data_IF_587494279711
#
_entry.id   IF_587494279711
#
_cell.length_a   1.000
_cell.length_b   1.000
_cell.length_c   1.000
_cell.angle_alpha   90.00
_cell.angle_beta   90.00
_cell.angle_gamma   90.00
#
_symmetry.space_group_name_H-M   'P 1'
#
loop_
_entity.id
_entity.type
_entity.pdbx_description
1 polymer ?
#
# COMPACT_ATOMS: atom_id res chain seq x y z
N UNK A 1 -36.26 -26.85 -11.70
CA UNK A 1 -36.61 -25.82 -11.03
C UNK A 1 -35.63 -25.85 -10.14
N UNK A 2 -34.87 -26.46 -9.90
CA UNK A 2 -33.82 -26.54 -8.48
C UNK A 2 -32.35 -26.56 -9.32
N UNK A 3 -32.30 -26.89 -10.73
CA UNK A 3 -31.26 -25.60 -11.96
C UNK A 3 -31.48 -24.02 -12.10
N UNK A 4 -32.48 -23.86 -11.82
CA UNK A 4 -32.51 -22.35 -11.86
C UNK A 4 -32.38 -21.61 -10.70
N UNK A 5 -32.76 -21.88 -9.67
CA UNK A 5 -32.34 -21.83 -8.11
C UNK A 5 -30.88 -21.60 -8.09
N UNK A 6 -30.12 -22.83 -8.14
CA UNK A 6 -29.11 -22.34 -7.83
C UNK A 6 -28.35 -21.85 -9.15
N UNK A 7 -28.51 -21.05 -10.33
CA UNK A 7 -28.06 -20.25 -10.68
C UNK A 7 -27.93 -18.94 -10.16
N UNK A 8 -28.88 -18.69 -10.10
CA UNK A 8 -29.70 -17.58 -9.38
C UNK A 8 -28.78 -17.40 -8.52
N UNK A 9 -28.65 -17.68 -7.58
CA UNK A 9 -27.56 -18.01 -6.36
C UNK A 9 -26.02 -17.60 -6.65
N UNK A 10 -25.76 -18.24 -7.66
CA UNK A 10 -24.36 -18.28 -8.07
C UNK A 10 -24.42 -16.89 -8.35
N UNK A 11 -25.39 -16.05 -9.18
CA UNK A 11 -25.25 -14.87 -9.85
C UNK A 11 -25.22 -13.95 -8.75
N UNK A 12 -25.64 -14.03 -7.65
CA UNK A 12 -25.76 -12.93 -6.75
C UNK A 12 -24.43 -12.89 -6.01
N UNK A 13 -23.70 -14.03 -5.53
CA UNK A 13 -22.90 -13.84 -4.97
C UNK A 13 -21.49 -13.90 -5.95
N UNK A 14 -21.78 -13.21 -7.51
CA UNK A 14 -20.37 -13.03 -8.26
C UNK A 14 -20.90 -10.88 -8.23
N UNK A 15 -21.78 -10.45 -7.73
CA UNK A 15 -21.96 -8.98 -7.47
C UNK A 15 -21.22 -8.61 -5.98
N UNK A 16 -20.25 -9.21 -5.19
CA UNK A 16 -20.35 -8.73 -4.32
C UNK A 16 -18.73 -8.50 -3.94
N UNK A 17 -18.25 -8.76 -5.16
CA UNK A 17 -16.63 -8.64 -5.44
C UNK A 17 -16.53 -6.92 -5.76
N UNK A 18 -16.60 -6.04 -4.91
CA UNK A 18 -16.04 -4.58 -5.23
C UNK A 18 -14.65 -4.94 -5.35
N UNK A 19 -14.23 -4.58 -6.84
CA UNK A 19 -12.20 -4.57 -6.71
C UNK A 19 -11.90 -3.17 -6.13
N UNK A 20 -10.82 -3.84 -4.93
CA UNK A 20 -10.64 -3.19 -4.30
C UNK A 20 -9.61 -1.95 -5.51
N UNK A 21 -10.79 -0.39 -4.59
CA UNK A 21 -9.71 0.27 -5.75
C UNK A 21 -8.08 0.92 -5.63
N UNK A 22 -7.95 0.67 -6.81
CA UNK A 22 -6.44 1.28 -6.50
C UNK A 22 -5.80 2.39 -6.91
N UNK A 23 -5.09 3.01 -6.23
CA UNK A 23 -4.86 4.15 -6.40
C UNK A 23 -3.32 4.39 -6.90
N UNK A 24 -2.85 5.12 -7.63
CA UNK A 24 -1.34 6.12 -7.95
C UNK A 24 -0.59 6.32 -7.45
N UNK A 25 0.80 5.95 -7.14
CA UNK A 25 1.41 6.70 -5.95
C UNK A 25 2.64 6.89 -7.14
N UNK A 26 3.73 8.42 -6.44
CA UNK A 26 5.00 8.71 -7.27
C UNK A 26 5.93 8.91 -6.29
N UNK A 27 6.69 8.57 -5.62
CA UNK A 27 7.97 8.89 -4.44
C UNK A 27 9.55 9.22 -5.19
N UNK A 28 9.90 10.26 -4.59
CA UNK A 28 10.98 11.10 -5.22
C UNK A 28 11.36 10.98 -3.89
N UNK A 29 13.13 9.91 -3.61
CA UNK A 29 13.87 9.98 -2.41
C UNK A 29 14.79 10.52 -2.89
N UNK A 30 15.77 11.43 -1.86
CA UNK A 30 16.40 11.93 -1.75
C UNK A 30 17.67 10.97 -1.75
N UNK A 31 19.34 11.24 -2.17
CA UNK A 31 20.02 10.50 -2.32
C UNK A 31 20.48 10.52 -0.27
N UNK A 32 21.36 9.49 0.18
CA UNK A 32 21.89 8.93 1.29
C UNK A 32 22.30 10.20 2.35
N UNK A 33 23.19 11.17 1.43
CA UNK A 33 23.80 12.17 2.16
C UNK A 33 22.81 13.44 2.33
N UNK A 34 21.84 13.55 1.45
CA UNK A 34 21.06 14.38 1.64
C UNK A 34 19.47 14.07 2.74
N UNK A 35 19.68 13.20 3.58
CA UNK A 35 18.62 13.02 4.65
C UNK A 35 18.93 13.15 5.88
N UNK A 36 17.62 14.36 5.84
CA UNK A 36 17.05 14.93 7.08
C UNK A 36 15.78 14.56 7.23
N UNK A 37 14.89 13.64 6.37
CA UNK A 37 13.94 13.04 6.21
C UNK A 37 13.59 12.73 4.73
N UNK A 38 13.70 11.21 4.73
CA UNK A 38 13.36 10.23 3.19
C UNK A 38 11.95 9.90 3.71
N UNK A 39 10.96 10.03 4.63
CA UNK A 39 10.20 9.69 4.46
C UNK A 39 9.13 10.16 3.50
N UNK A 40 7.93 9.47 2.87
CA UNK A 40 7.27 9.62 1.35
C UNK A 40 5.47 9.40 2.07
N UNK A 41 4.51 10.24 2.40
CA UNK A 41 3.30 9.97 1.80
C UNK A 41 2.44 10.59 0.66
N UNK A 42 1.99 9.38 0.69
CA UNK A 42 0.80 9.77 -0.34
C UNK A 42 0.13 11.08 -0.06
N UNK A 43 -0.45 12.20 -1.04
CA UNK A 43 -1.13 13.44 -0.54
C UNK A 43 -2.19 13.41 -0.11
N UNK A 44 -3.07 12.33 -0.33
CA UNK A 44 -4.47 11.95 -0.59
C UNK A 44 -4.31 10.64 0.94
N UNK A 45 -5.22 10.39 1.56
CA UNK A 45 -5.44 9.13 2.45
C UNK A 45 -7.11 8.58 2.01
N UNK A 46 -7.34 7.24 1.87
CA UNK A 46 -8.29 6.63 1.43
C UNK A 46 -8.76 5.52 2.70
N UNK A 47 -10.24 5.71 2.29
CA UNK A 47 -11.05 5.19 3.69
C UNK A 47 -10.46 3.26 3.17
N UNK A 48 -10.43 2.56 4.24
CA UNK A 48 -10.42 0.82 4.11
C UNK A 48 -11.42 0.45 3.45
N UNK A 49 -12.10 -0.09 2.53
CA UNK A 49 -13.17 -1.07 2.44
C UNK A 49 -13.23 -2.37 3.06
N UNK A 50 -12.16 -2.94 3.84
CA UNK A 50 -12.17 -4.06 4.41
C UNK A 50 -11.30 -4.86 3.04
N UNK A 51 -11.00 -4.80 2.13
CA UNK A 51 -10.13 -5.30 1.45
C UNK A 51 -8.52 -5.62 1.97
N UNK A 52 -7.98 -6.99 1.91
CA UNK A 52 -6.50 -6.57 1.71
C UNK A 52 -5.66 -5.31 1.51
N UNK A 53 -4.81 -4.96 2.27
CA UNK A 53 -4.16 -3.67 1.17
C UNK A 53 -3.06 -4.57 0.76
N UNK A 54 -2.30 -3.62 -0.32
CA UNK A 54 -1.32 -3.61 -0.88
C UNK A 54 -1.01 -2.89 -1.33
N UNK A 55 0.32 -2.86 -1.84
CA UNK A 55 1.43 -2.11 -2.65
C UNK A 55 1.77 -2.77 -3.54
N UNK A 56 1.95 -1.94 -5.49
CA UNK A 56 2.66 -2.77 -6.35
C UNK A 56 3.15 -1.75 -6.60
N UNK A 57 4.78 -2.44 -7.02
CA UNK A 57 5.94 -1.20 -7.24
C UNK A 57 5.92 -1.70 -8.72
N UNK A 58 6.41 -0.41 -9.69
CA UNK A 58 6.66 -0.38 -11.03
C UNK A 58 8.30 -0.38 -11.04
N UNK A 59 9.12 -0.25 -10.58
CA UNK A 59 10.95 -0.53 -10.40
C UNK A 59 11.28 0.81 -9.41
N UNK A 60 11.95 -0.84 -8.58
CA UNK A 60 13.29 0.05 -7.66
C UNK A 60 14.51 -0.66 -7.75
N UNK A 61 15.23 -0.21 -7.00
CA UNK A 61 16.76 -0.64 -7.46
C UNK A 61 16.88 -1.23 -6.18
N UNK A 62 16.61 0.54 -5.47
CA UNK A 62 16.75 0.30 -3.82
C UNK A 62 16.14 -0.03 -2.88
N UNK A 63 16.28 -0.93 -1.62
CA UNK A 63 15.82 -1.36 -0.92
C UNK A 63 14.65 -0.11 -0.17
N UNK A 64 13.14 -0.32 -0.75
CA UNK A 64 12.33 0.33 -0.02
C UNK A 64 11.10 0.26 1.05
N UNK A 65 11.06 0.28 2.26
CA UNK A 65 10.24 0.13 2.96
C UNK A 65 8.95 0.58 2.51
N UNK A 66 7.83 0.00 2.61
CA UNK A 66 6.18 0.48 2.87
C UNK A 66 5.34 0.33 3.92
N UNK A 67 4.84 1.06 4.52
CA UNK A 67 3.42 0.79 5.42
C UNK A 67 2.29 1.37 4.82
N UNK A 68 1.34 0.81 5.56
CA UNK A 68 -0.20 2.03 5.90
C UNK A 68 -0.05 2.87 7.31
N UNK A 69 -0.05 4.32 7.04
CA UNK A 69 -0.22 5.21 7.86
C UNK A 69 -1.54 5.78 8.46
N UNK A 70 -2.06 6.34 9.72
CA UNK A 70 -3.33 6.92 9.94
C UNK A 70 -2.90 8.13 9.55
N UNK A 71 -2.08 8.93 9.50
CA UNK A 71 -1.47 10.41 9.62
C UNK A 71 -0.30 10.60 8.23
N UNK A 72 -0.45 11.28 7.51
CA UNK A 72 0.65 11.79 6.65
C UNK A 72 2.28 12.30 7.00
N UNK A 73 2.93 11.46 6.64
CA UNK A 73 4.36 11.29 6.85
C UNK A 73 4.70 11.51 8.73
N UNK A 74 3.85 10.18 8.90
CA UNK A 74 4.17 9.98 10.29
C UNK A 74 4.44 8.30 10.09
N UNK A 75 5.49 8.10 11.33
CA UNK A 75 6.35 7.15 11.38
C UNK A 75 5.26 5.90 12.00
N UNK A 76 3.85 6.10 12.36
CA UNK A 76 2.96 5.27 12.95
C UNK A 76 2.76 4.53 12.14
N UNK A 77 2.93 2.88 12.16
CA UNK A 77 2.40 1.79 11.09
C UNK A 77 0.89 1.61 11.39
N UNK A 78 -0.22 1.62 10.58
CA UNK A 78 -1.01 0.81 10.82
C UNK A 78 -1.51 -0.48 10.42
N UNK A 79 0.15 -0.61 9.68
CA UNK A 79 0.33 -1.99 8.88
C UNK A 79 1.55 -2.40 9.14
N UNK A 80 1.71 -3.94 9.30
CA UNK A 80 3.41 -4.74 9.20
C UNK A 80 4.28 -3.52 8.26
N UNK A 81 5.14 -3.53 7.91
CA UNK A 81 5.99 -3.05 6.85
C UNK A 81 6.31 -4.18 6.25
N UNK A 82 6.66 -3.39 4.89
CA UNK A 82 7.21 -4.21 3.62
C UNK A 82 7.98 -3.98 2.73
N UNK A 83 9.64 -4.83 2.57
CA UNK A 83 10.89 -4.08 2.20
C UNK A 83 10.58 -4.37 0.73
N UNK A 84 10.63 -3.64 -0.31
CA UNK A 84 10.29 -4.45 -1.81
C UNK A 84 12.22 -3.63 -2.37
N UNK A 85 12.75 -4.47 -2.99
CA UNK A 85 13.62 -4.31 -3.97
C UNK A 85 13.52 -4.64 -5.32
N UNK A 86 12.57 -4.76 -6.05
CA UNK A 86 12.43 -4.87 -7.50
C UNK A 86 10.52 -5.07 -7.74
N UNK A 87 10.22 -5.12 -9.00
CA UNK A 87 9.03 -4.53 -9.28
C UNK A 87 8.53 -6.10 -8.62
N UNK A 88 7.10 -6.08 -8.31
CA UNK A 88 6.60 -6.52 -7.76
C UNK A 88 4.88 -6.14 -6.62
N UNK A 89 4.68 -6.98 -6.17
CA UNK A 89 3.33 -6.91 -5.76
C UNK A 89 3.58 -7.38 -3.95
N UNK A 90 2.99 -6.87 -3.09
CA UNK A 90 3.18 -7.00 -1.09
C UNK A 90 1.98 -6.77 -0.83
N UNK A 91 1.57 -7.94 -0.12
CA UNK A 91 0.31 -7.74 0.65
C UNK A 91 0.96 -7.08 1.99
N UNK A 92 0.06 -6.24 2.62
CA UNK A 92 -0.05 -5.80 4.34
C UNK A 92 -1.06 -6.77 4.94
N UNK A 93 -0.35 -6.24 6.40
CA UNK A 93 -1.80 -7.31 7.27
C UNK A 93 -1.76 -5.75 8.28
N UNK A 94 -2.73 -5.95 8.75
CA UNK A 94 -3.08 -4.93 9.55
C UNK A 94 -3.07 -5.45 11.37
N UNK A 95 -2.56 -3.87 11.83
CA UNK A 95 -2.29 -4.03 13.31
C UNK A 95 -3.42 -4.05 14.00
N UNK A 96 -3.52 -4.61 15.27
CA UNK A 96 -4.37 -4.30 16.53
C UNK A 96 -4.97 -2.96 16.50
N UNK A 97 -6.36 -2.54 16.13
CA UNK A 97 -6.76 -1.57 16.04
C UNK A 97 -6.79 -0.53 14.67
N UNK A 98 -6.16 -1.17 13.83
CA UNK A 98 -6.22 -0.64 12.44
C UNK A 98 -6.99 -1.53 11.30
N UNK A 99 -7.72 -0.94 10.59
CA UNK A 99 -7.43 -1.64 8.87
C UNK A 99 -9.88 -0.99 9.37
N UNK A 100 -10.04 -0.89 10.19
CA UNK A 100 -11.61 -0.56 9.97
C UNK A 100 -12.16 -0.01 9.08
N UNK A 101 -13.34 -1.12 8.82
CA UNK A 101 -14.03 -0.09 7.41
C UNK A 101 -14.68 1.76 7.58
N UNK A 102 -14.17 2.46 6.48
CA UNK A 102 -14.34 3.56 6.52
C UNK A 102 -13.00 4.44 7.46
N UNK A 103 -12.05 3.90 7.81
CA UNK A 103 -10.77 4.41 8.77
C UNK A 103 -10.16 4.63 7.71
N UNK A 104 -9.15 6.29 7.24
CA UNK A 104 -8.87 6.92 6.36
C UNK A 104 -7.32 6.37 6.31
N UNK A 105 -6.45 5.92 5.42
CA UNK A 105 -5.04 5.79 5.69
C UNK A 105 -4.17 6.34 4.47
N UNK A 106 -2.88 6.82 4.59
CA UNK A 106 -1.80 6.82 3.98
C UNK A 106 -1.06 6.11 3.48
N UNK A 107 -0.09 5.64 2.06
CA UNK A 107 0.62 4.62 1.54
C UNK A 107 1.97 6.10 2.20
N UNK A 108 2.57 5.31 2.88
CA UNK A 108 4.04 5.60 3.64
C UNK A 108 5.00 5.04 2.96
N UNK A 109 6.44 5.81 2.79
CA UNK A 109 7.05 4.58 1.98
C UNK A 109 8.95 5.52 2.53
N UNK A 110 9.71 4.99 2.93
CA UNK A 110 10.85 5.68 2.75
C UNK A 110 12.29 4.26 2.37
N UNK A 111 13.61 4.86 2.17
CA UNK A 111 14.70 4.34 1.85
C UNK A 111 14.78 3.43 3.23
N UNK A 112 15.22 2.24 2.73
CA UNK A 112 15.88 1.42 3.78
C UNK A 112 17.52 1.66 4.38
N UNK A 113 17.18 2.20 5.42
CA UNK A 113 18.68 2.61 5.95
C UNK A 113 20.08 1.86 6.00
N UNK A 114 19.39 0.24 5.89
CA UNK A 114 20.29 -0.23 5.85
C UNK A 114 21.22 -0.72 4.42
N UNK A 115 20.46 -0.13 3.68
CA UNK A 115 20.79 0.08 1.68
C UNK A 115 22.47 0.96 1.85
N UNK A 116 22.99 1.22 2.88
CA UNK A 116 24.60 2.26 2.97
C UNK A 116 24.54 3.29 2.44
N UNK A 117 25.25 3.50 1.31
CA UNK A 117 25.02 4.52 0.37
C UNK A 117 24.11 4.70 -1.26
N UNK A 118 22.97 5.54 -1.15
CA UNK A 118 22.66 5.42 -2.65
C UNK A 118 22.68 6.66 -3.05
N UNK A 119 21.82 6.86 -4.48
CA UNK A 119 22.07 7.96 -4.90
C UNK A 119 20.09 7.82 -5.08
N UNK A 120 19.73 9.47 -5.56
CA UNK A 120 18.51 10.21 -5.55
C UNK A 120 17.80 8.41 -6.49
N UNK A 121 16.28 8.37 -6.03
CA UNK A 121 15.39 7.91 -6.90
C UNK A 121 14.16 8.22 -6.78
N UNK A 122 13.42 6.98 -7.53
CA UNK A 122 11.81 6.99 -7.58
C UNK A 122 11.60 6.02 -7.43
N UNK A 123 10.09 6.04 -6.73
CA UNK A 123 9.65 4.57 -6.77
C UNK A 123 7.98 5.17 -7.09
N UNK A 124 7.48 4.60 -8.08
CA UNK A 124 6.12 4.55 -8.20
C UNK A 124 5.23 3.32 -8.66
N UNK A 125 4.12 3.04 -8.15
CA UNK A 125 3.05 2.15 -8.39
C UNK A 125 1.97 2.51 -8.51
N UNK A 126 0.90 1.41 -7.82
CA UNK A 126 -0.29 1.20 -6.87
C UNK A 126 -0.44 0.93 -5.83
N UNK A 127 -1.75 1.50 -5.12
CA UNK A 127 -1.62 0.72 -3.59
C UNK A 127 -3.48 0.65 -3.75
N UNK A 128 -3.84 -0.06 -2.80
CA UNK A 128 -5.16 -0.12 -2.51
C UNK A 128 -5.19 -0.15 -1.29
N UNK A 129 -6.81 -0.02 -0.47
CA UNK A 129 -7.09 -0.70 0.97
C UNK A 129 -8.27 -1.65 0.84
#
# INVERSE_FOLDING_TARGET
RMLSILMLVCLLFAICATPASAYTFSFNFPSSDQISSSMRSTSFSYQSKGATPYVSTNVTTISTLYFMSPSRLSSTNATNIVYITSKTTKNFTWRSGYGGVGNAYYLSGCPNTNNGTWNAYSSNGSWGL
#
